data_IF_531282039142
#
_entry.id   IF_531282039142
#
_cell.length_a   1.000
_cell.length_b   1.000
_cell.length_c   1.000
_cell.angle_alpha   90.00
_cell.angle_beta   90.00
_cell.angle_gamma   90.00
#
_symmetry.space_group_name_H-M   'P 1'
#
loop_
_entity.id
_entity.type
_entity.pdbx_description
1 polymer ?
#
# COMPACT_ATOMS: atom_id res chain seq x y z
N UNK A 1 -14.17 -6.19 -10.02
CA UNK A 1 -12.87 -5.85 -8.85
C UNK A 1 -11.93 -5.32 -8.68
N UNK A 2 -10.82 -6.08 -9.89
CA UNK A 2 -9.93 -5.34 -9.85
C UNK A 2 -9.64 -3.85 -10.68
N UNK A 3 -10.79 -3.64 -11.77
CA UNK A 3 -10.43 -1.99 -11.67
C UNK A 3 -11.07 -0.99 -11.01
N UNK A 4 -11.61 -1.19 -9.67
CA UNK A 4 -11.72 -0.37 -8.39
C UNK A 4 -10.48 -0.32 -7.75
N UNK A 5 -10.21 -1.44 -7.87
CA UNK A 5 -8.72 -1.50 -6.76
C UNK A 5 -7.55 -1.03 -7.56
N UNK A 6 -7.19 -1.05 -8.80
CA UNK A 6 -6.70 -0.34 -9.53
C UNK A 6 -6.55 0.82 -9.39
N UNK A 7 -7.44 1.88 -9.51
CA UNK A 7 -7.85 2.95 -9.28
C UNK A 7 -7.76 3.27 -8.03
N UNK A 8 -7.80 2.74 -6.62
CA UNK A 8 -7.80 3.43 -5.50
C UNK A 8 -5.89 3.17 -5.61
N UNK A 9 -5.71 1.77 -5.44
CA UNK A 9 -3.89 1.70 -5.38
C UNK A 9 -3.15 3.12 -6.23
N UNK A 10 -3.90 3.24 -7.44
CA UNK A 10 -3.02 4.68 -8.17
C UNK A 10 -3.13 5.62 -7.71
N UNK A 11 -4.61 6.02 -7.23
CA UNK A 11 -4.39 7.36 -6.59
C UNK A 11 -4.56 7.66 -5.23
N UNK A 12 -4.10 6.72 -4.62
CA UNK A 12 -3.33 6.34 -3.00
C UNK A 12 -1.84 6.88 -3.41
N UNK A 13 -1.72 6.42 -4.52
CA UNK A 13 -0.15 6.81 -4.34
C UNK A 13 0.46 7.87 -5.08
N UNK A 14 -0.81 8.89 -5.79
CA UNK A 14 -0.86 10.15 -6.00
C UNK A 14 -0.61 10.31 -7.69
N UNK A 15 -0.49 8.82 -8.74
CA UNK A 15 -0.17 8.40 -9.64
C UNK A 15 -1.67 9.36 -10.51
N UNK A 16 -0.97 9.82 -11.48
CA UNK A 16 -2.03 9.99 -12.79
C UNK A 16 -2.05 8.39 -13.22
N UNK A 17 -2.66 8.16 -14.16
CA UNK A 17 -3.30 7.29 -15.20
C UNK A 17 -2.10 7.20 -16.32
N UNK A 18 -1.34 8.04 -16.83
CA UNK A 18 -0.12 8.68 -17.95
C UNK A 18 0.90 7.63 -16.35
N UNK A 19 1.11 8.46 -15.23
CA UNK A 19 2.23 7.83 -14.78
C UNK A 19 2.74 6.49 -14.10
N UNK A 20 1.31 5.61 -14.16
CA UNK A 20 1.12 4.32 -13.69
C UNK A 20 1.15 3.65 -15.35
N UNK A 21 0.85 3.87 -16.44
CA UNK A 21 1.27 3.95 -17.68
C UNK A 21 2.91 3.95 -17.83
N UNK A 22 3.73 4.81 -17.35
CA UNK A 22 5.21 4.74 -17.56
C UNK A 22 5.95 3.57 -16.64
N UNK A 23 5.08 3.57 -15.64
CA UNK A 23 6.03 2.69 -14.58
C UNK A 23 5.82 1.15 -14.82
N UNK A 24 4.35 0.71 -15.40
CA UNK A 24 4.37 -0.73 -16.14
C UNK A 24 4.60 -1.11 -17.44
N UNK A 25 4.93 -0.22 -18.15
CA UNK A 25 5.16 -0.12 -19.43
C UNK A 25 3.83 -0.94 -20.27
N UNK A 26 2.73 0.02 -19.81
CA UNK A 26 1.61 -0.04 -20.93
C UNK A 26 0.73 1.59 -21.16
N UNK A 27 0.21 1.26 -22.47
CA UNK A 27 -0.69 2.51 -22.59
C UNK A 27 -1.93 2.80 -21.78
N UNK A 28 -1.46 4.48 -21.53
CA UNK A 28 -2.65 4.74 -19.99
C UNK A 28 -3.99 4.85 -20.88
N UNK A 29 -4.58 4.30 -21.79
CA UNK A 29 -5.85 4.23 -22.73
C UNK A 29 -6.12 2.59 -22.12
N UNK A 30 -4.87 2.08 -22.15
CA UNK A 30 -5.27 0.58 -21.57
C UNK A 30 -5.56 0.55 -19.84
N UNK A 31 -5.04 1.32 -19.06
CA UNK A 31 -5.06 1.52 -18.00
C UNK A 31 -6.40 2.09 -17.50
N UNK A 32 -6.92 3.14 -18.04
CA UNK A 32 -7.81 3.21 -17.86
C UNK A 32 -9.25 2.49 -18.39
N UNK A 33 -9.13 1.68 -19.54
CA UNK A 33 -10.12 0.60 -19.90
C UNK A 33 -9.97 -0.26 -18.68
N UNK A 34 -8.67 -0.49 -18.14
CA UNK A 34 -9.17 -1.79 -16.93
C UNK A 34 -9.82 -0.95 -15.51
N UNK A 35 -9.46 0.40 -15.05
CA UNK A 35 -9.99 1.04 -14.60
C UNK A 35 -12.02 0.66 -14.64
N UNK A 36 -11.71 1.15 -15.51
CA UNK A 36 -13.52 1.21 -16.15
C UNK A 36 -14.22 -0.39 -16.60
N UNK A 37 -13.19 -1.06 -16.06
CA UNK A 37 -13.65 -2.62 -16.19
C UNK A 37 -14.03 -3.18 -17.80
N UNK A 38 -13.55 -1.94 -18.54
CA UNK A 38 -14.17 -2.20 -19.60
C UNK A 38 -13.18 -3.13 -20.79
N UNK A 39 -12.42 -3.81 -20.65
CA UNK A 39 -11.42 -4.35 -21.25
C UNK A 39 -10.41 -5.10 -19.45
N UNK A 40 -10.59 -6.09 -20.10
CA UNK A 40 -9.73 -7.35 -19.00
C UNK A 40 -8.41 -7.52 -18.76
N UNK A 41 -7.06 -7.20 -17.68
CA UNK A 41 -6.19 -7.41 -17.77
C UNK A 41 -5.68 -8.78 -18.13
N UNK A 42 -4.46 -8.77 -18.18
CA UNK A 42 -3.76 -10.14 -18.54
C UNK A 42 -3.53 -10.38 -17.54
N UNK A 43 -2.71 -11.80 -17.02
CA UNK A 43 -2.08 -12.39 -15.76
C UNK A 43 -0.70 -11.77 -15.74
N UNK A 44 -0.27 -10.75 -16.79
CA UNK A 44 1.49 -10.62 -16.55
C UNK A 44 0.80 -9.22 -16.28
N UNK A 45 0.01 -8.42 -16.72
CA UNK A 45 -0.19 -6.79 -16.24
C UNK A 45 -0.77 -7.54 -14.69
N UNK A 46 -1.74 -8.01 -13.76
CA UNK A 46 -1.86 -8.16 -13.05
C UNK A 46 -0.95 -8.54 -11.80
N UNK A 47 -0.14 -9.45 -12.13
CA UNK A 47 1.52 -9.67 -11.58
C UNK A 47 2.02 -8.48 -11.53
N UNK A 48 2.54 -7.77 -12.43
CA UNK A 48 3.19 -6.39 -12.42
C UNK A 48 2.43 -5.34 -11.70
N UNK A 49 1.10 -5.63 -11.47
CA UNK A 49 0.63 -4.31 -10.99
C UNK A 49 0.43 -4.95 -9.43
N UNK A 50 0.23 -6.10 -8.96
CA UNK A 50 0.20 -6.33 -7.60
C UNK A 50 1.40 -6.37 -7.07
N UNK A 51 2.76 -6.37 -7.96
CA UNK A 51 4.06 -5.84 -7.16
C UNK A 51 4.41 -4.99 -7.00
N UNK A 52 4.28 -4.20 -7.78
CA UNK A 52 4.12 -2.66 -7.56
C UNK A 52 3.46 -1.96 -6.64
N UNK A 53 2.17 -2.50 -6.15
CA UNK A 53 1.83 -1.55 -4.79
C UNK A 53 1.69 -2.80 -4.17
N UNK A 54 2.73 -3.45 -3.54
CA UNK A 54 2.95 -4.20 -2.52
C UNK A 54 1.69 -5.00 -1.98
N UNK A 55 0.75 -6.20 -2.91
CA UNK A 55 -0.63 -6.60 -2.82
C UNK A 55 -0.43 -7.78 -3.23
N UNK A 56 -1.32 -8.74 -2.33
CA UNK A 56 -1.43 -9.84 -2.86
C UNK A 56 -2.66 -9.90 -4.29
N UNK A 57 -2.12 -10.64 -5.13
CA UNK A 57 -2.85 -10.83 -6.58
C UNK A 57 -4.66 -11.02 -5.67
N UNK A 58 -4.71 -12.39 -4.83
CA UNK A 58 -5.95 -12.36 -4.68
C UNK A 58 -6.45 -11.59 -4.02
N UNK A 59 -6.02 -10.76 -3.19
CA UNK A 59 -6.58 -9.39 -2.87
C UNK A 59 -6.86 -8.35 -4.35
N UNK A 60 -6.15 -8.41 -4.83
CA UNK A 60 -6.49 -7.25 -5.95
C UNK A 60 -7.43 -7.59 -6.78
N UNK A 61 -8.06 -8.95 -6.86
CA UNK A 61 -8.97 -9.51 -7.41
C UNK A 61 -10.27 -9.67 -6.61
N UNK A 62 -10.10 -10.28 -5.50
CA UNK A 62 -11.47 -10.45 -4.53
C UNK A 62 -11.88 -9.69 -4.15
N UNK A 63 -11.36 -8.85 -3.08
CA UNK A 63 -11.73 -7.89 -1.87
C UNK A 63 -12.06 -6.46 -2.42
N UNK A 64 -12.69 -5.70 -2.22
CA UNK A 64 -12.32 -4.00 -1.78
C UNK A 64 -11.13 -3.74 -1.21
N UNK A 65 -10.49 -2.91 -1.69
CA UNK A 65 -9.49 -2.70 -1.08
C UNK A 65 -9.32 -1.34 -0.49
N UNK A 66 -10.38 -0.75 -1.07
CA UNK A 66 -10.80 0.85 -0.32
C UNK A 66 -11.34 -0.03 0.94
N UNK A 67 -12.31 -0.82 0.91
CA UNK A 67 -13.24 -0.87 1.95
C UNK A 67 -12.25 -2.30 3.24
N UNK A 68 -11.30 -3.16 2.99
CA UNK A 68 -10.30 -3.70 3.61
C UNK A 68 -10.11 -3.35 5.08
N UNK A 69 -11.24 -3.58 6.07
CA UNK A 69 -10.48 -3.91 7.52
C UNK A 69 -9.09 -4.60 7.20
N UNK A 70 -8.26 -3.72 7.41
CA UNK A 70 -6.89 -4.35 7.99
C UNK A 70 -6.81 -3.79 9.40
N UNK A 71 -6.67 -5.25 10.28
CA UNK A 71 -6.83 -5.29 11.67
C UNK A 71 -5.24 -4.40 11.91
N UNK A 72 -5.93 -3.34 12.55
CA UNK A 72 -4.43 -2.25 12.61
C UNK A 72 -4.24 -2.53 14.16
N UNK A 73 -3.16 -2.99 14.15
CA UNK A 73 -2.48 -3.04 15.67
C UNK A 73 -2.33 -1.54 16.05
N UNK A 74 -2.81 -0.88 16.55
CA UNK A 74 -1.95 0.67 16.97
C UNK A 74 -1.27 0.60 18.22
N UNK A 75 -0.26 0.58 18.24
CA UNK A 75 0.84 0.79 18.93
C UNK A 75 0.82 2.30 19.55
N UNK A 76 0.73 2.56 20.10
CA UNK A 76 0.72 4.14 21.33
C UNK A 76 1.87 4.10 22.18
N UNK A 77 3.20 4.84 21.28
CA UNK A 77 4.02 5.02 22.33
C UNK A 77 4.19 6.73 22.56
N UNK A 78 4.19 6.48 24.16
CA UNK A 78 4.16 8.37 24.46
C UNK A 78 3.79 9.19 23.72
N UNK A 79 2.85 9.19 23.09
CA UNK A 79 2.21 10.44 22.03
C UNK A 79 2.18 10.74 20.85
N UNK A 80 2.87 9.70 20.38
CA UNK A 80 3.25 8.91 18.93
C UNK A 80 2.55 7.74 18.55
N UNK A 81 1.64 8.20 17.75
CA UNK A 81 1.11 7.30 16.82
C UNK A 81 1.89 6.31 15.45
N UNK A 82 1.76 5.58 15.32
CA UNK A 82 2.45 4.86 14.42
C UNK A 82 1.56 3.67 13.68
N UNK A 83 1.33 3.78 12.33
CA UNK A 83 0.68 2.82 12.00
C UNK A 83 0.96 2.19 10.70
N UNK A 84 1.13 0.50 11.18
CA UNK A 84 2.27 -0.13 10.28
C UNK A 84 1.18 -0.82 9.24
N UNK A 85 1.42 -0.99 8.10
CA UNK A 85 0.76 -1.53 7.43
C UNK A 85 1.15 -2.27 6.51
N UNK A 86 0.70 -3.68 7.00
CA UNK A 86 1.84 -4.84 6.57
C UNK A 86 1.61 -6.00 7.92
N UNK A 87 2.04 -7.03 7.20
CA UNK A 87 3.35 -8.44 8.33
C UNK A 87 4.22 -8.03 8.70
N UNK A 88 4.54 -7.82 9.65
CA UNK A 88 5.80 -7.71 10.10
C UNK A 88 5.61 -8.90 11.66
N UNK A 89 6.80 -9.64 11.88
CA UNK A 89 7.28 -10.42 12.33
C UNK A 89 7.61 -9.29 13.68
N UNK A 90 7.07 -10.25 14.99
CA UNK A 90 7.30 -9.57 16.46
C UNK A 90 8.20 -8.86 16.45
N UNK A 91 9.43 -9.47 16.34
CA UNK A 91 11.14 -9.31 16.51
C UNK A 91 11.13 -7.62 15.61
N UNK A 92 10.53 -7.70 14.76
CA UNK A 92 10.90 -6.31 13.72
C UNK A 92 9.97 -4.88 14.73
N UNK A 93 8.77 -5.47 15.22
CA UNK A 93 7.58 -4.49 15.59
C UNK A 93 8.50 -3.77 17.32
N UNK A 94 9.46 -5.09 18.01
CA UNK A 94 9.90 -4.96 19.12
C UNK A 94 11.47 -3.69 19.16
N UNK A 95 12.15 -4.27 17.76
CA UNK A 95 12.96 -3.39 17.13
C UNK A 95 12.93 -1.72 16.59
N UNK A 96 11.64 -2.01 16.26
CA UNK A 96 11.48 -0.41 15.76
C UNK A 96 10.65 0.18 17.36
N UNK A 97 10.06 -0.10 17.99
CA UNK A 97 9.57 0.47 19.34
C UNK A 97 10.92 1.04 20.13
N UNK A 98 11.95 0.17 20.46
CA UNK A 98 13.16 0.24 21.47
C UNK A 98 13.52 1.50 20.38
N UNK A 99 13.97 1.33 19.37
CA UNK A 99 14.61 2.90 18.62
C UNK A 99 14.07 3.92 18.79
N UNK A 100 12.20 3.91 18.57
CA UNK A 100 11.65 5.04 19.15
C UNK A 100 11.68 5.50 20.64
N UNK A 101 11.90 5.01 21.35
CA UNK A 101 12.35 4.94 22.83
C UNK A 101 13.27 5.81 22.71
N UNK A 102 14.50 5.36 22.43
CA UNK A 102 16.07 5.57 22.13
C UNK A 102 16.19 6.93 21.66
N UNK A 103 15.61 7.07 20.62
CA UNK A 103 15.54 8.39 19.84
C UNK A 103 14.20 9.48 20.52
N UNK A 104 13.26 9.62 21.24
CA UNK A 104 12.30 10.56 22.18
C UNK A 104 13.26 10.70 24.05
N UNK A 105 14.13 9.87 24.31
CA UNK A 105 14.66 9.62 25.53
C UNK A 105 15.91 11.02 25.50
N UNK A 106 16.89 10.92 23.99
CA UNK A 106 17.69 11.36 24.06
C UNK A 106 17.46 13.41 23.65
N UNK A 107 15.88 13.34 22.64
CA UNK A 107 15.63 14.63 23.00
C UNK A 107 14.82 15.23 24.20
N UNK A 108 15.05 14.50 25.08
CA UNK A 108 14.56 14.76 26.74
C UNK A 108 15.37 15.37 27.75
N UNK A 109 16.69 14.83 27.01
CA UNK A 109 18.20 15.23 27.97
C UNK A 109 19.03 16.58 27.52
N UNK A 110 18.85 16.90 26.14
CA UNK A 110 18.98 18.37 25.84
C UNK A 110 18.15 19.42 26.05
N UNK A 111 17.16 19.37 26.65
CA UNK A 111 16.58 20.62 27.14
C UNK A 111 16.69 20.95 28.83
#
# INVERSE_FOLDING_TARGET
MFGKNLKYLRTKNAMSQHDLSKKINYNQTTIARWENNERKPTMKAIVTIANLFNVEIGDLLTIDLKNKNIPTNEWNIDNIKIRICGKISKDNIDFVNNLLIDKLNKQNIQK
#
